data_IF_895247025248
#
_entry.id   IF_895247025248
#
_cell.length_a   1.000
_cell.length_b   1.000
_cell.length_c   1.000
_cell.angle_alpha   90.00
_cell.angle_beta   90.00
_cell.angle_gamma   90.00
#
_symmetry.space_group_name_H-M   'P 1'
#
loop_
_entity.id
_entity.type
_entity.pdbx_description
1 polymer ?
#
# COMPACT_ATOMS: atom_id res chain seq x y z
N UNK A 1 -37.30 -57.34 22.10
CA UNK A 1 -38.08 -56.68 20.88
C UNK A 1 -38.34 -55.35 21.32
N UNK A 2 -37.80 -54.07 20.76
CA UNK A 2 -37.75 -52.70 20.46
C UNK A 2 -37.19 -51.81 21.61
N UNK A 3 -36.08 -51.47 21.18
CA UNK A 3 -35.64 -49.94 20.01
C UNK A 3 -36.17 -48.92 21.19
N UNK A 4 -34.76 -48.07 21.50
CA UNK A 4 -34.81 -46.87 21.22
C UNK A 4 -32.90 -46.81 21.32
N UNK A 5 -32.32 -46.67 19.77
CA UNK A 5 -31.31 -45.72 19.62
C UNK A 5 -31.25 -44.63 19.34
N UNK A 6 -29.94 -43.61 18.89
CA UNK A 6 -30.11 -42.09 18.62
C UNK A 6 -29.96 -41.24 19.57
N UNK A 7 -29.11 -40.45 19.41
CA UNK A 7 -27.93 -39.93 19.33
C UNK A 7 -27.06 -39.18 19.61
N UNK A 8 -25.29 -39.79 19.93
CA UNK A 8 -24.61 -39.24 21.07
C UNK A 8 -23.44 -39.12 20.06
N UNK A 9 -23.39 -38.90 18.37
CA UNK A 9 -22.31 -38.88 17.64
C UNK A 9 -22.05 -37.09 16.93
N UNK A 10 -22.50 -36.23 17.58
CA UNK A 10 -21.64 -34.80 16.80
C UNK A 10 -20.68 -34.12 17.45
N UNK A 11 -20.52 -34.66 18.78
CA UNK A 11 -19.21 -33.62 19.05
C UNK A 11 -17.49 -33.84 18.97
N UNK A 12 -17.72 -35.19 18.40
CA UNK A 12 -16.39 -35.74 17.85
C UNK A 12 -16.00 -34.67 16.58
N UNK A 13 -16.94 -34.68 15.52
CA UNK A 13 -16.64 -33.89 14.06
C UNK A 13 -16.54 -32.00 14.35
N UNK A 14 -16.70 -31.56 15.05
CA UNK A 14 -17.05 -30.26 14.95
C UNK A 14 -15.03 -30.00 15.90
N UNK A 15 -14.86 -30.92 16.95
CA UNK A 15 -13.47 -30.94 17.38
C UNK A 15 -12.64 -31.21 16.59
N UNK A 16 -12.66 -31.97 15.62
CA UNK A 16 -11.60 -32.41 14.31
C UNK A 16 -11.49 -31.23 13.47
N UNK A 17 -12.90 -30.92 13.49
CA UNK A 17 -12.72 -29.57 12.33
C UNK A 17 -11.93 -28.46 12.97
N UNK A 18 -12.10 -27.92 14.07
CA UNK A 18 -11.98 -27.19 15.02
C UNK A 18 -9.97 -27.17 14.83
N UNK A 19 -9.81 -28.61 15.47
CA UNK A 19 -8.39 -28.63 15.46
C UNK A 19 -7.25 -29.18 14.04
N UNK A 20 -8.00 -29.41 13.35
CA UNK A 20 -7.48 -29.11 11.80
C UNK A 20 -7.56 -27.68 11.33
N UNK A 21 -8.25 -26.94 11.54
CA UNK A 21 -8.77 -25.73 11.13
C UNK A 21 -7.19 -24.78 11.99
N UNK A 22 -7.24 -24.88 13.40
CA UNK A 22 -6.04 -24.22 13.87
C UNK A 22 -4.59 -25.52 13.35
N UNK A 23 -4.71 -26.54 13.07
CA UNK A 23 -3.32 -26.98 12.40
C UNK A 23 -2.68 -26.30 11.16
N UNK A 24 -3.91 -26.39 10.31
CA UNK A 24 -3.98 -25.79 8.61
C UNK A 24 -3.27 -24.26 9.27
N UNK A 25 -4.30 -23.53 10.17
CA UNK A 25 -3.67 -22.36 10.03
C UNK A 25 -2.36 -21.93 10.83
N UNK A 26 -2.31 -22.43 11.67
CA UNK A 26 -0.56 -22.53 12.21
C UNK A 26 0.57 -23.04 11.39
N UNK A 27 -0.22 -24.13 10.58
CA UNK A 27 1.30 -24.55 9.09
C UNK A 27 1.34 -23.60 8.59
N UNK A 28 0.17 -23.02 8.18
CA UNK A 28 0.45 -22.04 6.53
C UNK A 28 1.09 -20.07 7.54
N UNK A 29 0.59 -20.10 9.11
CA UNK A 29 1.37 -19.19 9.45
C UNK A 29 2.56 -19.23 9.97
N UNK A 30 2.89 -20.72 10.06
CA UNK A 30 4.53 -21.38 10.71
C UNK A 30 5.24 -20.64 8.84
N UNK A 31 4.43 -21.50 7.77
CA UNK A 31 4.98 -21.29 6.95
C UNK A 31 5.34 -19.63 6.43
N UNK A 32 4.73 -19.11 6.76
CA UNK A 32 4.78 -17.48 6.33
C UNK A 32 5.61 -16.62 6.97
N UNK A 33 5.81 -17.04 8.60
CA UNK A 33 6.54 -16.38 9.36
C UNK A 33 7.97 -17.19 9.08
N UNK A 34 8.11 -18.36 8.69
CA UNK A 34 9.21 -18.84 8.17
C UNK A 34 10.21 -17.89 7.05
N UNK A 35 8.91 -17.83 5.83
CA UNK A 35 9.85 -16.50 4.72
C UNK A 35 9.91 -15.44 5.20
N UNK A 36 9.09 -14.55 6.09
CA UNK A 36 9.38 -13.41 6.27
C UNK A 36 10.53 -13.34 7.29
N UNK A 37 10.92 -14.85 8.14
CA UNK A 37 11.87 -14.31 9.16
C UNK A 37 13.65 -14.53 8.50
N UNK A 38 13.09 -15.03 7.17
CA UNK A 38 14.07 -15.25 6.70
C UNK A 38 14.50 -13.97 5.90
N UNK A 39 13.47 -13.62 5.12
CA UNK A 39 13.92 -12.10 4.73
C UNK A 39 14.00 -10.77 5.76
N UNK A 40 13.34 -10.76 6.67
CA UNK A 40 13.95 -10.03 7.82
C UNK A 40 15.48 -10.51 8.59
N UNK A 41 15.55 -11.85 8.47
CA UNK A 41 17.59 -12.30 8.98
C UNK A 41 18.29 -11.85 8.08
N UNK A 42 18.11 -11.34 6.79
CA UNK A 42 18.38 -11.09 5.41
C UNK A 42 18.43 -9.96 5.71
N UNK A 43 17.95 -9.14 6.31
CA UNK A 43 18.03 -7.45 6.81
C UNK A 43 18.62 -6.99 7.51
N UNK A 44 19.14 -8.19 8.61
CA UNK A 44 19.46 -7.81 10.25
C UNK A 44 20.59 -7.50 10.12
N UNK A 45 21.54 -7.41 9.79
CA UNK A 45 23.07 -6.40 9.10
C UNK A 45 22.41 -5.18 8.78
N UNK A 46 21.48 -4.51 9.12
CA UNK A 46 21.09 -3.39 8.97
C UNK A 46 20.89 -2.76 10.30
N UNK A 47 20.61 -3.07 11.42
CA UNK A 47 20.51 -2.93 12.81
C UNK A 47 22.50 -2.84 13.27
N UNK A 48 22.96 -3.45 13.04
CA UNK A 48 24.09 -3.47 13.24
C UNK A 48 25.37 -2.59 13.08
N UNK A 49 24.74 -1.25 14.22
CA UNK A 49 25.11 -0.28 14.36
C UNK A 49 26.00 -0.19 15.95
N UNK A 50 25.55 -1.11 16.63
CA UNK A 50 26.67 -1.22 17.92
C UNK A 50 26.07 -2.73 18.78
N UNK A 51 27.09 -3.51 17.76
CA UNK A 51 27.15 -5.23 19.29
C UNK A 51 28.61 -4.89 18.95
N UNK A 52 29.04 -5.27 20.46
CA UNK A 52 30.27 -5.49 20.22
C UNK A 52 30.65 -6.90 20.02
N UNK A 53 31.94 -7.39 19.30
CA UNK A 53 32.18 -8.30 18.70
C UNK A 53 31.71 -9.57 20.14
N UNK A 54 31.44 -10.68 19.64
CA UNK A 54 31.41 -11.79 20.73
C UNK A 54 33.10 -11.90 21.08
N UNK A 55 33.74 -11.59 22.11
CA UNK A 55 34.61 -11.86 23.06
C UNK A 55 34.48 -13.39 22.71
N UNK A 56 35.77 -14.02 21.84
CA UNK A 56 36.08 -15.41 22.06
C UNK A 56 36.96 -15.97 23.00
N UNK A 57 36.34 -16.61 24.22
CA UNK A 57 37.39 -16.62 25.36
C UNK A 57 38.26 -17.48 24.86
N UNK A 58 39.94 -16.86 24.39
CA UNK A 58 41.03 -16.95 24.30
C UNK A 58 41.97 -15.75 24.72
N UNK A 59 42.25 -15.79 26.35
CA UNK A 59 43.82 -14.78 25.94
C UNK A 59 44.89 -15.91 25.82
N UNK A 60 45.86 -15.36 24.81
CA UNK A 60 47.35 -14.54 25.61
C UNK A 60 47.50 -13.91 25.75
N UNK A 61 47.98 -12.81 26.98
CA UNK A 61 48.60 -11.63 26.91
C UNK A 61 50.01 -11.52 25.75
N UNK A 62 50.17 -10.82 25.19
CA UNK A 62 51.45 -9.76 24.76
C UNK A 62 50.75 -8.52 24.58
N UNK A 63 51.62 -7.35 25.28
CA UNK A 63 51.42 -6.24 24.97
C UNK A 63 52.52 -5.70 24.04
N UNK A 64 51.07 -4.96 23.31
CA UNK A 64 51.81 -3.79 21.92
C UNK A 64 50.93 -2.12 21.96
N UNK A 65 51.59 -1.38 22.30
CA UNK A 65 51.42 -0.40 22.61
C UNK A 65 49.88 0.50 21.36
N UNK A 66 49.36 1.43 22.39
CA UNK A 66 49.10 2.54 22.04
C UNK A 66 49.50 3.07 20.32
N UNK A 67 48.46 2.22 19.33
CA UNK A 67 48.89 2.87 17.98
C UNK A 67 47.63 3.66 17.80
N UNK A 68 47.50 5.05 18.00
CA UNK A 68 46.66 6.13 17.45
C UNK A 68 46.71 5.70 15.67
N UNK A 69 45.82 4.82 15.22
CA UNK A 69 45.52 5.29 13.82
C UNK A 69 44.71 4.85 13.34
N UNK A 70 43.80 5.48 12.38
CA UNK A 70 42.80 6.22 11.65
C UNK A 70 42.92 5.39 10.90
N UNK A 71 41.94 3.80 11.27
CA UNK A 71 42.08 2.78 10.32
C UNK A 71 40.34 3.28 10.00
N UNK A 72 40.09 3.63 8.68
CA UNK A 72 39.56 3.39 7.55
C UNK A 72 38.98 1.98 7.16
N UNK A 73 37.65 1.93 8.09
CA UNK A 73 37.10 0.63 8.21
C UNK A 73 36.20 0.87 6.79
N UNK A 74 36.74 -0.17 6.07
CA UNK A 74 36.28 -0.98 4.59
C UNK A 74 34.98 -1.50 4.96
N UNK A 75 33.77 -0.88 5.36
CA UNK A 75 32.28 -1.57 5.34
C UNK A 75 32.48 -2.38 4.05
N UNK A 76 33.09 -3.60 4.61
CA UNK A 76 32.77 -4.55 3.87
C UNK A 76 31.06 -4.36 3.27
N UNK A 77 30.73 -4.40 2.03
CA UNK A 77 29.30 -4.40 1.32
C UNK A 77 29.23 -5.68 2.00
N UNK A 78 28.14 -5.88 2.91
CA UNK A 78 27.15 -7.54 2.66
C UNK A 78 26.50 -7.56 1.73
N UNK A 79 26.20 -8.80 1.09
CA UNK A 79 25.28 -9.21 0.26
C UNK A 79 24.27 -8.34 0.00
N UNK A 80 23.39 -8.66 1.89
CA UNK A 80 22.28 -8.04 1.72
C UNK A 80 22.26 -6.63 2.11
N UNK A 81 23.02 -6.07 2.17
CA UNK A 81 23.41 -4.22 1.85
C UNK A 81 23.26 -3.74 0.64
N UNK A 82 23.86 -4.60 -0.37
CA UNK A 82 24.03 -4.66 -1.73
C UNK A 82 22.57 -4.89 -2.34
N UNK A 83 21.67 -6.03 -2.18
CA UNK A 83 20.10 -6.35 -1.92
C UNK A 83 19.52 -5.47 -1.88
N UNK A 84 19.55 -5.10 -0.42
CA UNK A 84 18.44 -3.33 -0.07
C UNK A 84 18.94 -2.37 -1.12
N UNK A 85 19.97 -1.98 -1.23
CA UNK A 85 20.46 -1.15 -1.58
C UNK A 85 19.81 -1.09 -3.81
N UNK A 86 19.26 -2.24 -3.77
CA UNK A 86 18.79 -2.33 -5.18
C UNK A 86 17.26 -2.23 -5.26
N UNK A 87 16.87 -1.71 -4.13
CA UNK A 87 15.28 -1.57 -4.30
C UNK A 87 15.17 -0.22 -4.33
N UNK A 88 16.19 1.29 -3.51
CA UNK A 88 16.14 2.14 -3.47
C UNK A 88 16.76 2.33 -5.14
N UNK A 89 17.48 1.84 -5.58
CA UNK A 89 17.95 2.04 -6.85
C UNK A 89 16.79 1.82 -7.87
N UNK A 90 16.23 0.68 -8.32
CA UNK A 90 15.08 0.63 -9.16
C UNK A 90 14.08 1.51 -8.80
N UNK A 91 13.72 1.63 -7.18
CA UNK A 91 12.49 3.30 -7.04
C UNK A 91 12.49 3.85 -7.92
N UNK A 92 14.13 4.76 -7.97
CA UNK A 92 14.75 5.91 -8.48
C UNK A 92 14.91 5.98 -9.67
N UNK A 93 14.92 4.95 -10.90
CA UNK A 93 14.90 4.18 -12.12
C UNK A 93 13.70 4.62 -13.00
N UNK A 94 12.92 3.85 -11.86
CA UNK A 94 11.23 4.19 -11.97
C UNK A 94 10.57 5.35 -12.28
N UNK A 95 10.94 6.25 -11.36
CA UNK A 95 10.52 7.77 -10.83
C UNK A 95 11.08 8.56 -11.98
N UNK A 96 12.22 8.49 -12.06
CA UNK A 96 13.04 9.23 -13.58
C UNK A 96 12.36 8.90 -14.69
N UNK A 97 12.38 7.61 -14.57
CA UNK A 97 11.80 7.28 -15.85
C UNK A 97 10.07 7.75 -16.02
N UNK A 98 9.40 7.55 -15.46
CA UNK A 98 7.48 8.07 -15.49
C UNK A 98 8.12 9.34 -15.65
N UNK A 99 8.50 10.36 -14.82
CA UNK A 99 8.81 11.92 -14.86
C UNK A 99 9.38 11.88 -16.51
N UNK A 100 10.15 11.39 -17.22
CA UNK A 100 11.27 11.39 -18.62
C UNK A 100 9.50 11.46 -19.32
N UNK A 101 9.54 10.32 -19.48
CA UNK A 101 7.79 9.59 -20.28
C UNK A 101 6.94 11.00 -20.11
N UNK A 102 6.63 11.53 -18.75
CA UNK A 102 5.43 12.84 -19.05
C UNK A 102 6.09 13.94 -19.19
N UNK A 103 7.33 14.25 -19.42
CA UNK A 103 7.91 15.73 -19.76
C UNK A 103 8.14 15.15 -21.16
N UNK A 104 8.25 14.01 -21.86
CA UNK A 104 8.30 14.09 -23.25
C UNK A 104 7.02 14.04 -24.00
N UNK A 105 6.15 13.18 -23.42
CA UNK A 105 4.62 13.33 -23.58
C UNK A 105 4.10 14.71 -23.54
N UNK A 106 4.28 15.38 -22.41
CA UNK A 106 3.58 16.71 -21.82
C UNK A 106 4.32 17.77 -23.37
N UNK A 107 5.10 17.84 -23.50
CA UNK A 107 6.79 18.62 -24.74
C UNK A 107 5.68 17.85 -26.32
N UNK A 108 5.30 16.76 -26.72
CA UNK A 108 4.73 16.33 -27.75
C UNK A 108 3.08 17.11 -28.02
N UNK A 109 2.68 17.47 -26.59
CA UNK A 109 1.33 17.94 -26.68
C UNK A 109 1.05 18.83 -26.94
N UNK A 110 2.15 19.74 -26.52
CA UNK A 110 2.18 21.31 -26.59
C UNK A 110 2.86 22.06 -28.12
N UNK A 111 3.63 20.92 -28.80
CA UNK A 111 3.61 21.01 -30.31
C UNK A 111 2.71 20.90 -30.82
N UNK A 112 1.62 19.77 -30.68
CA UNK A 112 0.48 20.06 -31.52
C UNK A 112 -0.37 21.59 -31.41
N UNK A 113 -0.68 21.88 -32.86
CA UNK A 113 -1.31 23.20 -32.60
C UNK A 113 -2.42 23.46 -31.87
N UNK A 114 -2.99 24.43 -31.25
CA UNK A 114 -3.69 24.97 -30.35
C UNK A 114 -5.33 24.42 -31.04
N UNK A 115 -6.32 23.50 -30.29
CA UNK A 115 -7.69 23.41 -31.53
C UNK A 115 -8.16 24.32 -31.31
N UNK A 116 -8.25 25.16 -30.22
CA UNK A 116 -8.89 26.11 -29.78
C UNK A 116 -8.97 27.40 -29.01
N UNK A 117 -9.39 28.53 -29.07
CA UNK A 117 -9.17 29.63 -28.50
C UNK A 117 -10.07 29.97 -26.88
N UNK A 118 -10.29 28.77 -26.40
CA UNK A 118 -11.05 29.25 -25.17
C UNK A 118 -10.39 28.92 -24.21
N UNK A 119 -10.69 29.82 -23.32
CA UNK A 119 -10.06 29.41 -21.77
C UNK A 119 -10.52 28.49 -20.86
N UNK A 120 -10.43 27.52 -20.52
CA UNK A 120 -10.89 26.93 -19.36
C UNK A 120 -10.71 26.80 -17.70
N UNK A 121 -12.33 26.71 -17.55
CA UNK A 121 -12.46 27.09 -15.89
C UNK A 121 -11.57 26.81 -14.88
N UNK A 122 -10.54 27.00 -14.07
CA UNK A 122 -10.00 26.78 -13.04
C UNK A 122 -10.83 25.94 -12.12
N UNK A 123 -11.59 26.17 -11.93
CA UNK A 123 -12.33 25.62 -10.79
C UNK A 123 -13.14 24.32 -11.12
N UNK A 124 -12.97 24.04 -12.44
CA UNK A 124 -14.39 23.12 -13.28
C UNK A 124 -12.76 23.13 -14.75
N UNK A 125 -11.85 22.38 -14.67
CA UNK A 125 -11.56 22.09 -16.07
C UNK A 125 -12.42 21.33 -17.35
N UNK A 126 -13.25 20.05 -16.46
CA UNK A 126 -13.66 18.86 -17.51
C UNK A 126 -15.58 19.74 -17.43
N UNK A 127 -15.38 21.32 -17.61
CA UNK A 127 -16.70 21.46 -17.91
C UNK A 127 -17.52 21.05 -19.07
N UNK A 128 -18.97 20.79 -19.17
CA UNK A 128 -19.82 20.47 -20.62
C UNK A 128 -19.27 19.87 -21.70
N UNK A 129 -17.90 19.17 -21.66
CA UNK A 129 -17.18 19.27 -23.12
C UNK A 129 -18.47 17.82 -23.85
N UNK A 130 -18.47 17.43 -24.63
CA UNK A 130 -18.91 16.26 -25.37
C UNK A 130 -17.16 15.74 -25.56
N UNK A 131 -18.16 14.26 -25.43
CA UNK A 131 -16.67 13.35 -26.11
C UNK A 131 -16.43 13.35 -27.13
N UNK A 132 -15.41 14.46 -27.19
CA UNK A 132 -14.75 14.99 -28.40
C UNK A 132 -12.94 14.78 -28.72
N UNK A 133 -12.48 15.15 -29.36
CA UNK A 133 -11.12 15.28 -29.62
C UNK A 133 -10.53 16.27 -28.22
N UNK A 134 -10.86 16.97 -28.84
CA UNK A 134 -10.71 18.49 -27.69
C UNK A 134 -11.01 17.59 -26.44
N UNK A 135 -12.03 16.99 -25.56
CA UNK A 135 -11.99 16.44 -24.04
C UNK A 135 -10.70 15.67 -23.96
N UNK A 136 -10.73 14.24 -24.82
CA UNK A 136 -9.22 13.90 -24.64
C UNK A 136 -7.99 14.46 -24.88
N UNK A 137 -7.96 15.53 -25.17
CA UNK A 137 -6.41 16.36 -25.53
C UNK A 137 -6.41 16.86 -23.75
N UNK A 138 -7.45 17.32 -23.12
CA UNK A 138 -7.71 18.29 -21.55
C UNK A 138 -6.85 17.11 -20.65
N UNK A 139 -7.82 15.78 -20.78
CA UNK A 139 -7.71 14.83 -19.90
C UNK A 139 -6.01 14.10 -20.39
N UNK A 140 -5.41 14.30 -21.71
CA UNK A 140 -4.23 13.58 -22.04
C UNK A 140 -3.19 14.51 -21.35
N UNK A 141 -3.33 16.26 -21.55
CA UNK A 141 -2.89 16.92 -19.86
C UNK A 141 -2.79 16.40 -18.96
N UNK A 142 -3.88 16.39 -18.34
CA UNK A 142 -3.73 16.15 -16.45
C UNK A 142 -3.43 14.89 -16.47
N UNK A 143 -3.26 13.86 -17.03
CA UNK A 143 -2.82 12.54 -17.06
C UNK A 143 -1.04 12.46 -16.56
N UNK A 144 -0.80 13.38 -17.49
CA UNK A 144 0.33 13.82 -17.91
C UNK A 144 1.37 14.71 -16.55
N UNK A 145 0.73 15.99 -16.35
CA UNK A 145 1.29 16.31 -15.47
C UNK A 145 1.26 15.73 -13.97
N UNK A 146 -0.26 14.92 -13.91
CA UNK A 146 -0.65 14.04 -12.43
C UNK A 146 0.45 13.18 -12.01
N UNK A 147 1.33 12.52 -13.01
CA UNK A 147 2.63 11.91 -12.86
C UNK A 147 3.73 12.45 -12.15
N UNK A 148 4.16 14.10 -12.32
CA UNK A 148 5.29 14.62 -11.96
C UNK A 148 5.13 14.85 -10.68
N UNK A 149 4.22 14.94 -9.94
CA UNK A 149 4.13 15.55 -8.17
C UNK A 149 4.62 14.11 -7.83
N UNK A 150 3.94 12.59 -7.81
CA UNK A 150 4.25 11.64 -7.32
C UNK A 150 5.75 11.38 -7.85
N UNK A 151 6.07 11.18 -8.72
CA UNK A 151 7.44 10.79 -9.26
C UNK A 151 8.52 11.67 -8.54
N UNK A 152 8.75 12.82 -8.26
CA UNK A 152 9.57 13.94 -7.27
C UNK A 152 9.23 13.51 -5.79
N UNK A 153 7.78 13.10 -5.26
CA UNK A 153 8.34 12.51 -4.12
C UNK A 153 8.91 11.36 -4.06
N UNK A 154 8.76 10.21 -5.23
CA UNK A 154 9.39 9.04 -5.28
C UNK A 154 10.88 9.05 -5.58
N UNK A 155 11.35 10.35 -6.51
CA UNK A 155 12.83 10.45 -6.15
C UNK A 155 13.22 10.81 -5.01
N UNK A 156 12.74 11.83 -4.54
CA UNK A 156 13.53 12.31 -3.28
C UNK A 156 13.48 11.33 -2.12
N UNK A 157 12.57 10.21 -1.68
CA UNK A 157 12.37 8.96 -1.13
C UNK A 157 13.58 8.22 -1.73
N UNK A 158 13.94 7.77 -2.47
CA UNK A 158 14.68 6.98 -3.23
C UNK A 158 16.06 7.77 -3.15
N UNK A 159 16.38 8.41 -3.32
CA UNK A 159 17.97 9.34 -2.75
C UNK A 159 17.84 9.16 -1.50
N UNK A 160 17.06 9.16 -0.56
CA UNK A 160 16.99 9.44 1.00
C UNK A 160 16.82 7.30 1.00
N UNK A 161 16.73 6.91 0.14
CA UNK A 161 16.31 5.48 0.63
C UNK A 161 17.83 4.52 0.85
N UNK A 162 19.11 5.73 0.69
CA UNK A 162 20.37 5.43 0.62
C UNK A 162 20.80 5.67 2.19
N UNK A 163 20.43 5.43 3.05
CA UNK A 163 20.34 6.01 4.47
C UNK A 163 21.48 5.22 5.03
N UNK A 164 20.98 3.52 4.65
CA UNK A 164 22.44 3.15 5.41
C UNK A 164 23.64 3.21 4.61
N UNK A 165 24.07 3.40 3.68
CA UNK A 165 25.89 4.16 2.93
C UNK A 165 25.54 5.36 3.91
N UNK A 166 24.55 6.10 4.49
CA UNK A 166 25.45 7.41 4.89
C UNK A 166 25.80 7.27 6.00
N UNK A 167 26.98 7.93 5.85
CA UNK A 167 28.35 7.75 7.35
C UNK A 167 27.59 8.85 8.72
N UNK A 168 26.84 10.15 8.22
CA UNK A 168 25.98 10.83 9.51
C UNK A 168 24.69 10.90 9.01
N UNK A 169 23.84 11.39 10.02
CA UNK A 169 22.08 11.77 9.71
C UNK A 169 21.75 10.59 9.36
N UNK A 170 21.88 9.56 9.46
CA UNK A 170 21.50 7.99 8.88
C UNK A 170 19.57 8.20 9.49
N UNK A 171 19.75 8.25 10.57
CA UNK A 171 18.05 8.52 10.77
C UNK A 171 17.40 9.54 9.99
N UNK A 172 17.68 10.71 10.24
CA UNK A 172 17.25 12.05 8.96
C UNK A 172 16.92 11.28 7.61
N UNK A 173 17.60 10.65 7.13
CA UNK A 173 17.80 10.32 6.10
C UNK A 173 16.58 9.19 5.79
N UNK A 174 16.55 8.50 7.05
CA UNK A 174 15.70 7.61 6.93
C UNK A 174 14.33 7.61 7.34
N UNK A 175 13.67 8.85 8.59
CA UNK A 175 12.88 9.59 8.37
C UNK A 175 12.25 10.30 6.92
N UNK A 176 13.31 10.91 6.09
CA UNK A 176 12.91 11.94 5.15
C UNK A 176 12.01 10.45 3.66
N UNK A 177 13.18 9.47 3.64
CA UNK A 177 12.35 7.96 3.03
C UNK A 177 11.28 7.99 3.53
N UNK A 178 10.81 7.66 4.55
CA UNK A 178 9.81 7.15 4.70
C UNK A 178 8.36 8.13 4.67
N UNK A 179 9.03 9.61 4.63
CA UNK A 179 7.63 10.63 4.19
C UNK A 179 7.21 10.46 3.44
N UNK A 180 8.54 11.02 2.06
CA UNK A 180 8.12 11.04 0.76
C UNK A 180 7.49 9.89 0.26
N UNK A 181 8.02 8.55 0.58
CA UNK A 181 7.84 7.03 0.05
C UNK A 181 5.87 7.24 0.55
N UNK A 182 5.64 7.76 1.73
CA UNK A 182 4.43 7.92 2.41
C UNK A 182 3.15 8.85 1.37
N UNK A 183 3.89 9.97 1.17
CA UNK A 183 3.37 10.95 0.12
C UNK A 183 3.23 10.94 -1.05
N UNK A 184 4.26 9.58 -1.70
CA UNK A 184 4.09 9.23 -3.02
C UNK A 184 2.75 8.10 -3.17
N UNK A 185 3.46 7.15 -2.21
CA UNK A 185 1.85 6.29 -2.54
C UNK A 185 0.68 6.88 -2.74
N UNK A 186 0.25 8.05 -1.62
CA UNK A 186 -0.73 8.90 -1.48
C UNK A 186 -0.70 9.48 -3.05
N UNK A 187 -0.13 9.89 -3.44
CA UNK A 187 -0.16 10.78 -4.57
C UNK A 187 -0.67 9.88 -6.06
N UNK A 188 0.57 8.50 -6.03
CA UNK A 188 0.55 7.71 -7.03
C UNK A 188 -0.64 7.28 -7.34
N UNK A 189 -1.88 7.00 -6.15
CA UNK A 189 -3.71 6.27 -6.40
C UNK A 189 -4.33 6.91 -7.78
N UNK A 190 -4.25 8.74 -7.15
CA UNK A 190 -5.10 9.39 -8.27
C UNK A 190 -4.62 9.51 -9.38
N UNK A 191 -3.19 9.57 -9.45
CA UNK A 191 -2.40 9.53 -10.96
C UNK A 191 -2.55 8.40 -11.90
N UNK A 192 -2.56 6.73 -11.10
CA UNK A 192 -2.68 5.60 -11.77
C UNK A 192 -4.47 5.68 -12.44
N UNK A 193 -5.37 6.45 -11.36
CA UNK A 193 -6.36 6.65 -12.04
C UNK A 193 -6.50 7.32 -12.92
N UNK A 194 -6.08 8.64 -13.13
CA UNK A 194 -6.13 9.58 -14.67
C UNK A 194 -5.70 8.69 -15.88
N UNK A 195 -4.27 8.06 -15.29
CA UNK A 195 -3.86 7.22 -16.53
C UNK A 195 -4.88 6.15 -16.67
N UNK A 196 -5.66 5.42 -16.08
CA UNK A 196 -6.25 4.42 -16.35
C UNK A 196 -7.38 5.17 -17.53
N UNK A 197 -8.06 5.87 -16.96
CA UNK A 197 -8.76 6.43 -17.74
C UNK A 197 -8.55 7.14 -19.30
N UNK A 198 -7.24 7.52 -19.15
CA UNK A 198 -7.11 8.05 -20.00
C UNK A 198 -6.76 6.97 -21.19
N UNK A 199 -6.12 6.10 -20.95
CA UNK A 199 -6.08 4.77 -21.65
C UNK A 199 -7.50 4.17 -21.95
N UNK A 200 -8.08 4.04 -21.52
CA UNK A 200 -9.45 3.51 -21.55
C UNK A 200 -10.59 4.69 -22.64
N UNK A 201 -10.74 6.07 -22.27
CA UNK A 201 -11.08 7.27 -23.09
C UNK A 201 -10.44 6.31 -24.95
N UNK A 202 -9.04 6.60 -24.87
CA UNK A 202 -8.38 6.70 -26.57
C UNK A 202 -8.72 5.82 -26.70
N UNK A 203 -8.70 4.12 -26.10
CA UNK A 203 -8.12 3.15 -27.00
C UNK A 203 -10.28 2.10 -27.14
N UNK A 204 -10.99 2.67 -26.07
CA UNK A 204 -12.06 2.14 -25.94
C UNK A 204 -13.22 2.76 -26.44
N UNK A 205 -13.22 3.92 -26.07
CA UNK A 205 -14.14 4.93 -26.15
C UNK A 205 -14.07 5.75 -27.93
N UNK A 206 -13.03 6.44 -27.88
CA UNK A 206 -12.81 7.17 -28.98
C UNK A 206 -12.84 6.26 -30.19
N UNK A 207 -11.63 5.49 -30.05
CA UNK A 207 -11.00 4.33 -31.44
C UNK A 207 -11.47 3.07 -31.45
N UNK A 208 -12.65 2.77 -30.63
CA UNK A 208 -12.84 1.07 -30.51
C UNK A 208 -12.16 0.10 -30.40
N UNK A 209 -10.86 0.48 -30.29
CA UNK A 209 -9.23 -0.37 -30.27
C UNK A 209 -9.29 -1.46 -29.24
N UNK A 210 -10.05 -1.93 -28.62
CA UNK A 210 -10.01 -2.70 -27.25
C UNK A 210 -9.52 -4.20 -27.71
N UNK A 211 -9.83 -4.59 -28.97
CA UNK A 211 -9.44 -5.82 -29.12
C UNK A 211 -7.84 -5.89 -29.61
N UNK A 212 -7.03 -4.30 -29.97
CA UNK A 212 -5.85 -3.94 -30.69
C UNK A 212 -4.77 -4.48 -29.69
N UNK A 213 -3.52 -5.43 -30.15
CA UNK A 213 -2.35 -5.36 -29.19
C UNK A 213 -1.66 -4.25 -28.05
N UNK A 214 -2.13 -3.34 -29.03
CA UNK A 214 -1.30 -2.33 -28.66
C UNK A 214 -1.99 -1.64 -27.16
N UNK A 215 -3.72 -2.12 -27.39
CA UNK A 215 -4.16 -1.85 -25.96
C UNK A 215 -3.72 -1.91 -24.87
N UNK A 216 -3.67 -4.05 -25.09
CA UNK A 216 -2.95 -4.94 -23.97
C UNK A 216 -2.04 -4.48 -24.01
N UNK A 217 -0.81 -3.94 -24.71
CA UNK A 217 0.58 -3.61 -23.81
C UNK A 217 0.31 -2.55 -23.28
N UNK A 218 -0.63 -1.52 -23.34
CA UNK A 218 -0.42 -0.15 -22.30
C UNK A 218 -0.76 -0.46 -21.14
N UNK A 219 -2.15 -1.42 -21.05
CA UNK A 219 -2.40 -2.19 -19.77
C UNK A 219 -1.93 -2.86 -19.02
N UNK A 220 -1.19 -3.56 -19.71
CA UNK A 220 0.01 -4.37 -19.11
C UNK A 220 1.49 -3.41 -18.68
N UNK A 221 1.67 -2.15 -18.89
CA UNK A 221 2.36 -1.27 -18.77
C UNK A 221 2.24 -0.61 -17.66
N UNK A 222 0.54 -0.24 -17.33
CA UNK A 222 -0.36 0.09 -16.89
C UNK A 222 0.25 -0.24 -15.31
N UNK A 223 0.03 -1.50 -15.19
CA UNK A 223 -0.16 -2.52 -13.99
C UNK A 223 1.02 -2.63 -13.42
N UNK A 224 2.78 -3.01 -14.46
CA UNK A 224 3.64 -2.79 -13.96
C UNK A 224 4.00 -1.91 -13.56
N UNK A 225 4.00 -0.63 -14.10
CA UNK A 225 4.46 1.38 -13.38
C UNK A 225 3.47 1.02 -12.64
N UNK A 226 2.35 0.97 -11.67
CA UNK A 226 1.70 0.55 -10.98
C UNK A 226 2.50 -0.16 -9.56
N UNK A 227 3.02 -0.73 -9.72
CA UNK A 227 3.50 -2.05 -8.87
C UNK A 227 5.08 -0.99 -8.92
N UNK A 228 5.64 -0.73 -9.66
CA UNK A 228 6.96 0.21 -9.06
C UNK A 228 6.48 1.14 -8.93
N UNK A 229 4.87 1.94 -8.75
CA UNK A 229 5.07 2.91 -8.07
C UNK A 229 4.63 3.13 -7.12
N UNK A 230 3.21 2.17 -6.53
CA UNK A 230 2.75 1.77 -5.10
C UNK A 230 3.31 0.92 -4.03
N UNK A 231 3.75 -0.04 -4.69
CA UNK A 231 4.09 -1.48 -4.16
C UNK A 231 5.72 -1.25 -3.53
N UNK A 232 6.26 -1.29 -4.39
CA UNK A 232 8.04 -0.84 -4.10
C UNK A 232 8.12 0.11 -3.14
N UNK A 233 7.26 1.53 -3.29
CA UNK A 233 7.73 2.25 -2.03
C UNK A 233 6.92 1.90 -0.75
N UNK A 234 5.90 0.64 -1.12
CA UNK A 234 5.42 0.48 0.17
C UNK A 234 6.37 -0.42 1.16
N UNK A 235 7.03 -1.35 0.25
CA UNK A 235 7.66 -2.36 1.02
C UNK A 235 9.03 -1.12 1.24
N UNK A 236 9.90 -0.45 0.70
CA UNK A 236 11.05 0.27 0.78
C UNK A 236 10.84 0.97 1.83
N UNK A 237 9.21 1.78 2.45
CA UNK A 237 8.81 2.47 3.46
C UNK A 237 9.07 1.19 4.62
N UNK A 238 8.74 0.26 4.14
CA UNK A 238 8.21 -0.56 5.40
C UNK A 238 9.47 -1.31 6.23
N UNK A 239 10.55 -1.24 5.44
CA UNK A 239 11.66 -2.00 5.49
C UNK A 239 12.41 -0.75 6.29
N UNK A 240 12.06 0.46 5.98
CA UNK A 240 13.36 1.74 6.85
C UNK A 240 12.23 1.94 8.02
N UNK A 241 11.31 1.60 7.80
CA UNK A 241 10.00 2.17 9.33
C UNK A 241 10.03 0.71 10.68
N UNK A 242 10.64 -0.64 10.01
CA UNK A 242 10.94 -1.52 11.01
C UNK A 242 12.63 -1.43 11.73
N UNK A 243 13.31 -0.20 10.74
CA UNK A 243 14.58 -0.39 11.48
C UNK A 243 14.69 0.91 12.36
N UNK A 244 13.42 1.91 12.54
CA UNK A 244 13.75 3.13 13.46
C UNK A 244 14.08 2.58 14.99
N UNK A 245 13.65 1.38 15.12
CA UNK A 245 13.82 1.13 16.48
C UNK A 245 14.47 -0.50 16.64
N UNK A 246 15.56 -0.47 17.64
CA UNK A 246 16.41 -1.75 17.49
C UNK A 246 15.38 -3.18 17.73
N UNK A 247 15.70 -4.43 17.52
CA UNK A 247 14.72 -5.36 17.41
C UNK A 247 14.66 -5.46 19.09
N UNK A 248 13.03 -5.94 19.02
CA UNK A 248 12.77 -6.15 20.95
C UNK A 248 11.67 -7.42 20.00
N UNK A 249 12.07 -8.42 20.47
CA UNK A 249 11.21 -9.47 20.17
C UNK A 249 10.28 -9.63 21.90
N UNK A 250 8.58 -9.73 21.74
CA UNK A 250 7.69 -10.08 22.29
C UNK A 250 7.13 -11.51 21.95
N UNK A 251 6.69 -12.50 22.66
CA UNK A 251 6.47 -13.75 22.32
C UNK A 251 5.16 -13.79 22.38
N UNK A 252 4.05 -12.95 22.80
CA UNK A 252 3.28 -13.45 22.84
C UNK A 252 2.10 -12.54 21.47
N UNK A 253 1.08 -13.60 21.20
CA UNK A 253 0.52 -12.81 20.07
C UNK A 253 -0.37 -12.40 20.44
N UNK A 254 -1.20 -11.64 19.52
CA UNK A 254 -2.23 -10.69 19.37
C UNK A 254 -3.21 -11.32 19.07
N UNK A 255 -4.06 -11.96 19.54
CA UNK A 255 -5.77 -12.50 18.92
C UNK A 255 -6.31 -11.67 18.50
N UNK A 256 -6.41 -10.27 19.05
CA UNK A 256 -6.84 -9.30 18.38
C UNK A 256 -6.70 -9.07 17.50
N UNK A 257 -5.03 -8.30 17.19
CA UNK A 257 -4.89 -7.82 15.89
C UNK A 257 -4.63 -8.91 14.85
N UNK A 258 -4.62 -10.26 15.22
CA UNK A 258 -4.76 -11.07 14.20
C UNK A 258 -6.52 -11.29 13.73
N UNK A 259 -7.62 -11.00 14.05
CA UNK A 259 -8.91 -11.51 13.87
C UNK A 259 -8.91 -9.62 12.75
N UNK A 260 -8.80 -8.83 13.69
CA UNK A 260 -8.45 -7.26 12.97
C UNK A 260 -8.09 -7.48 11.25
N UNK A 261 -7.01 -7.99 11.36
CA UNK A 261 -6.14 -7.82 9.95
C UNK A 261 -6.90 -9.21 9.20
N UNK A 262 -7.44 -10.05 9.84
CA UNK A 262 -8.51 -10.97 8.44
C UNK A 262 -9.99 -10.23 8.75
N UNK A 263 -10.26 -9.56 8.91
CA UNK A 263 -11.52 -8.65 8.96
C UNK A 263 -11.12 -7.56 7.70
N UNK A 264 -9.73 -6.99 7.93
CA UNK A 264 -9.57 -5.90 7.07
C UNK A 264 -9.70 -6.38 5.81
N UNK A 265 -8.78 -7.97 5.41
CA UNK A 265 -8.37 -8.69 4.52
C UNK A 265 -9.73 -9.00 3.85
N UNK A 266 -10.90 -9.64 4.15
CA UNK A 266 -11.80 -9.96 3.79
C UNK A 266 -12.74 -8.77 3.45
N UNK A 267 -13.01 -7.81 4.14
CA UNK A 267 -13.37 -6.76 3.89
C UNK A 267 -12.97 -5.78 2.55
N UNK A 268 -11.29 -5.74 2.47
CA UNK A 268 -10.98 -5.26 1.31
C UNK A 268 -11.26 -6.14 -0.02
N UNK A 269 -10.84 -7.31 0.20
CA UNK A 269 -11.40 -8.54 -0.78
C UNK A 269 -12.83 -7.73 -1.28
N UNK A 270 -13.80 -7.52 -0.67
CA UNK A 270 -15.13 -7.59 -0.90
C UNK A 270 -15.58 -6.13 -1.94
N UNK A 271 -14.63 -5.30 -0.73
CA UNK A 271 -14.67 -4.19 -1.72
C UNK A 271 -14.06 -4.10 -3.20
N UNK A 272 -12.48 -4.49 -3.31
CA UNK A 272 -12.44 -5.05 -4.32
C UNK A 272 -12.79 -5.75 -5.47
N UNK A 273 -13.27 -6.67 -4.85
CA UNK A 273 -14.24 -7.71 -6.23
C UNK A 273 -15.50 -6.84 -6.45
N UNK A 274 -16.53 -6.15 -5.77
CA UNK A 274 -17.62 -5.32 -6.02
C UNK A 274 -17.03 -4.49 -7.06
N UNK A 275 -16.04 -3.31 -6.59
CA UNK A 275 -15.60 -2.32 -7.45
C UNK A 275 -15.03 -2.99 -8.79
N UNK A 276 -14.35 -3.98 -8.81
CA UNK A 276 -13.96 -4.43 -10.00
C UNK A 276 -15.34 -4.59 -11.01
N UNK A 277 -15.98 -5.22 -10.25
CA UNK A 277 -17.52 -5.80 -11.27
C UNK A 277 -17.74 -4.25 -11.35
N UNK A 278 -18.10 -3.21 -11.21
CA UNK A 278 -18.57 -2.36 -11.20
C UNK A 278 -18.18 -1.45 -12.16
N UNK A 279 -16.76 -1.42 -11.88
CA UNK A 279 -15.78 -0.85 -12.78
C UNK A 279 -15.74 -1.20 -14.10
N UNK A 280 -15.10 -2.79 -14.05
CA UNK A 280 -15.68 -3.75 -15.66
C UNK A 280 -16.92 -3.00 -16.48
N UNK A 281 -18.34 -3.52 -15.80
CA UNK A 281 -19.87 -2.60 -16.35
C UNK A 281 -19.23 -1.17 -17.09
N UNK A 282 -18.70 -0.61 -16.00
CA UNK A 282 -18.97 1.27 -16.27
C UNK A 282 -17.78 1.32 -18.06
N UNK A 283 -16.83 0.93 -18.02
CA UNK A 283 -15.92 0.95 -18.80
C UNK A 283 -16.22 0.08 -20.51
N UNK A 284 -16.52 -0.62 -19.74
CA UNK A 284 -17.17 -1.88 -21.20
C UNK A 284 -18.77 -1.62 -22.13
N UNK A 285 -19.22 -1.24 -20.83
CA UNK A 285 -20.73 -0.67 -21.39
C UNK A 285 -21.30 0.20 -22.38
N UNK A 286 -20.42 1.03 -23.32
CA UNK A 286 -20.10 2.54 -23.58
C UNK A 286 -21.23 2.57 -24.24
N UNK A 287 -21.36 1.52 -24.96
CA UNK A 287 -22.81 1.57 -25.99
C UNK A 287 -24.28 2.03 -25.30
N UNK A 288 -24.47 1.47 -24.24
CA UNK A 288 -25.34 1.42 -23.63
C UNK A 288 -26.14 3.58 -22.95
N UNK A 289 -24.38 3.72 -22.63
CA UNK A 289 -23.93 5.16 -22.42
C UNK A 289 -23.99 6.28 -23.36
N UNK A 290 -24.11 5.54 -24.47
CA UNK A 290 -24.37 6.40 -25.51
C UNK A 290 -25.52 6.90 -25.95
N UNK A 291 -26.91 6.35 -25.67
CA UNK A 291 -28.04 6.22 -26.13
C UNK A 291 -28.92 7.44 -25.07
N UNK A 292 -28.49 7.82 -24.31
CA UNK A 292 -28.67 9.05 -23.07
C UNK A 292 -28.27 9.83 -23.43
N UNK A 293 -28.63 11.19 -23.91
CA UNK A 293 -28.14 12.87 -23.78
C UNK A 293 -27.41 13.40 -22.69
N UNK A 294 -27.95 12.70 -21.47
CA UNK A 294 -27.73 13.57 -20.38
C UNK A 294 -27.13 12.81 -19.52
N UNK A 295 -26.06 11.65 -20.10
CA UNK A 295 -24.81 10.40 -19.88
C UNK A 295 -24.12 10.41 -20.87
N UNK A 296 -23.64 10.93 -21.90
CA UNK A 296 -23.06 11.15 -22.80
C UNK A 296 -22.10 11.66 -22.33
N UNK A 297 -22.44 12.95 -21.88
CA UNK A 297 -21.63 14.12 -21.31
C UNK A 297 -20.84 14.25 -19.94
N UNK A 298 -20.99 13.13 -19.38
CA UNK A 298 -20.09 12.63 -18.04
C UNK A 298 -18.57 12.08 -18.02
N UNK A 299 -18.29 12.52 -18.40
CA UNK A 299 -16.74 11.25 -18.25
C UNK A 299 -16.42 10.78 -17.14
N UNK A 300 -16.69 11.41 -15.86
CA UNK A 300 -16.28 10.81 -14.78
C UNK A 300 -17.57 9.48 -14.19
N UNK A 301 -18.09 9.53 -15.04
CA UNK A 301 -19.00 8.30 -14.44
C UNK A 301 -19.09 6.87 -15.44
N UNK A 302 -17.83 7.01 -16.26
CA UNK A 302 -17.12 5.85 -16.84
C UNK A 302 -16.22 5.24 -16.18
N UNK A 303 -15.65 5.74 -15.57
CA UNK A 303 -14.70 5.49 -14.70
C UNK A 303 -15.03 4.94 -13.34
N UNK A 304 -16.25 4.78 -12.95
CA UNK A 304 -17.22 4.43 -11.77
C UNK A 304 -16.45 3.30 -10.99
N UNK A 305 -16.38 3.29 -9.79
CA UNK A 305 -15.74 2.48 -8.70
C UNK A 305 -13.64 2.13 -8.97
N UNK A 306 -13.48 2.75 -10.05
CA UNK A 306 -12.07 3.00 -10.71
C UNK A 306 -11.23 3.01 -9.68
N UNK A 307 -11.32 4.04 -8.64
CA UNK A 307 -10.58 4.59 -7.64
C UNK A 307 -10.85 3.62 -6.33
N UNK A 308 -12.49 2.81 -6.31
CA UNK A 308 -12.33 2.67 -5.19
C UNK A 308 -11.46 1.21 -5.24
N UNK A 309 -11.69 0.38 -6.04
CA UNK A 309 -10.45 -0.88 -6.88
C UNK A 309 -8.94 -0.32 -6.57
N UNK A 310 -8.78 0.63 -6.80
CA UNK A 310 -7.02 0.94 -6.53
C UNK A 310 -6.68 1.07 -4.66
N UNK A 311 -7.60 1.72 -4.63
CA UNK A 311 -7.32 1.85 -2.73
C UNK A 311 -7.68 0.21 -2.14
N UNK A 312 -8.76 -0.06 -2.55
CA UNK A 312 -9.42 -1.63 -2.36
C UNK A 312 -8.14 -2.01 -2.06
N UNK A 313 -7.27 -2.64 -3.39
CA UNK A 313 -6.11 -3.43 -3.73
C UNK A 313 -4.93 -3.16 -2.98
N UNK A 314 -5.11 -1.84 -2.45
CA UNK A 314 -3.62 -0.80 -1.25
C UNK A 314 -4.43 -1.52 0.05
N UNK A 315 -5.62 -1.54 0.34
CA UNK A 315 -5.91 -1.99 2.00
C UNK A 315 -5.82 -3.34 1.78
N UNK A 316 -6.00 -4.67 0.97
CA UNK A 316 -5.79 -5.62 0.79
C UNK A 316 -4.22 -5.98 0.94
N UNK A 317 -3.03 -5.00 0.16
CA UNK A 317 -2.14 -5.10 0.58
C UNK A 317 -1.53 -4.82 1.63
N UNK A 318 -1.92 -3.76 2.19
CA UNK A 318 -1.86 -3.34 3.85
C UNK A 318 -2.13 -4.91 4.94
N UNK A 319 -3.16 -5.35 4.39
CA UNK A 319 -4.23 -6.29 5.35
C UNK A 319 -2.70 -7.48 5.57
N UNK A 320 -2.13 -7.78 4.31
CA UNK A 320 -0.67 -8.93 4.91
C UNK A 320 0.18 -8.43 5.39
N UNK A 321 0.33 -7.08 5.82
CA UNK A 321 1.89 -6.19 6.85
C UNK A 321 1.20 -6.38 7.78
N UNK A 322 -0.44 -5.96 7.96
CA UNK A 322 -0.94 -6.17 9.66
C UNK A 322 -0.68 -7.41 10.14
N UNK A 323 -1.48 -8.57 9.30
CA UNK A 323 -1.50 -9.90 9.68
C UNK A 323 0.02 -9.75 9.93
N UNK A 324 1.41 -10.09 9.53
CA UNK A 324 2.21 -10.03 9.75
C UNK A 324 2.77 -9.44 11.37
N UNK A 325 2.71 -8.29 11.18
CA UNK A 325 2.95 -7.25 12.33
C UNK A 325 2.40 -8.60 13.75
N UNK A 326 0.96 -8.28 13.80
CA UNK A 326 -0.07 -8.39 14.79
C UNK A 326 0.48 -10.25 15.25
N UNK A 327 0.86 -10.67 14.20
CA UNK A 327 1.65 -12.35 14.46
C UNK A 327 3.11 -12.51 14.71
N UNK A 328 4.00 -11.49 14.34
CA UNK A 328 5.41 -11.49 15.18
C UNK A 328 5.25 -10.78 16.06
N UNK A 329 5.01 -9.74 16.26
CA UNK A 329 4.92 -8.55 17.50
C UNK A 329 6.30 -8.01 17.33
N UNK A 330 7.05 -7.79 16.50
CA UNK A 330 8.27 -6.99 16.60
C UNK A 330 7.79 -5.49 17.17
N UNK A 331 8.54 -4.59 17.34
CA UNK A 331 8.03 -3.16 17.52
C UNK A 331 8.64 -2.54 16.61
N UNK A 332 9.21 -2.75 15.55
CA UNK A 332 9.82 -2.16 14.18
C UNK A 332 8.29 -2.52 13.17
N UNK A 333 8.03 -3.38 13.54
CA UNK A 333 7.21 -4.21 12.43
C UNK A 333 5.24 -3.25 12.44
N UNK A 334 5.20 -3.62 14.06
CA UNK A 334 4.18 -2.56 14.51
C UNK A 334 4.20 -0.66 14.24
N UNK A 335 5.51 -0.28 13.97
CA UNK A 335 5.52 0.79 13.52
C UNK A 335 4.98 1.00 12.08
N UNK A 336 5.86 0.27 11.49
CA UNK A 336 5.67 -0.52 10.11
C UNK A 336 4.20 -0.34 9.47
N UNK A 337 3.96 -1.13 10.37
CA UNK A 337 2.17 -1.55 10.27
C UNK A 337 1.55 0.01 10.42
N UNK A 338 1.52 0.15 11.53
CA UNK A 338 0.90 1.92 11.86
C UNK A 338 1.30 2.61 10.97
N UNK A 339 2.15 2.56 9.93
CA UNK A 339 2.27 3.74 9.19
C UNK A 339 2.08 3.45 7.83
N UNK A 340 1.63 2.26 7.39
CA UNK A 340 0.77 1.65 6.29
C UNK A 340 -1.01 1.91 6.85
N UNK A 341 -1.17 1.98 7.78
CA UNK A 341 -2.45 1.90 8.65
C UNK A 341 -2.70 3.45 8.15
N UNK A 342 -1.78 4.40 8.35
CA UNK A 342 -2.02 5.68 8.02
C UNK A 342 -2.51 6.32 6.96
N UNK A 343 -1.73 5.74 5.79
CA UNK A 343 -1.71 5.60 4.38
C UNK A 343 -3.03 5.39 4.13
N UNK A 344 -3.39 4.08 4.60
CA UNK A 344 -5.08 3.35 4.29
C UNK A 344 -6.06 4.80 4.55
N UNK A 345 -6.19 4.97 5.76
CA UNK A 345 -6.76 5.56 6.52
C UNK A 345 -7.19 7.36 5.41
N UNK A 346 -6.09 7.84 5.18
CA UNK A 346 -6.21 8.78 4.43
C UNK A 346 -6.67 8.78 3.04
N UNK A 347 -5.89 7.18 2.65
CA UNK A 347 -6.39 7.23 1.57
C UNK A 347 -7.75 6.89 1.02
N UNK A 348 -8.91 6.17 1.75
CA UNK A 348 -10.35 5.63 2.64
C UNK A 348 -10.82 6.93 2.59
N UNK A 349 -10.88 8.11 3.11
CA UNK A 349 -10.84 9.05 3.58
C UNK A 349 -11.32 10.33 2.56
N UNK A 350 -10.36 9.72 2.01
CA UNK A 350 -10.89 10.98 0.17
C UNK A 350 -11.69 10.03 -0.18
N UNK A 351 -11.82 8.94 -0.34
CA UNK A 351 -12.98 8.52 -1.40
C UNK A 351 -14.68 8.84 -0.33
N UNK A 352 -14.26 9.53 0.65
CA UNK A 352 -15.62 9.41 1.61
C UNK A 352 -15.39 11.03 1.60
N UNK A 353 -15.39 11.77 0.76
CA UNK A 353 -15.50 13.94 0.59
C UNK A 353 -17.14 13.29 0.39
N UNK A 354 -17.62 15.25 1.62
CA UNK A 354 -18.80 14.76 0.87
C UNK A 354 -19.49 15.47 -0.29
N UNK A 355 -18.66 15.81 -1.48
CA UNK A 355 -18.78 15.93 -2.27
C UNK A 355 -19.00 14.22 -3.37
N UNK A 356 -18.17 13.81 -2.94
CA UNK A 356 -18.32 12.41 -3.56
C UNK A 356 -19.49 11.68 -3.32
N UNK A 357 -19.70 11.67 -1.65
CA UNK A 357 -21.16 11.34 -0.83
C UNK A 357 -22.21 11.75 -1.26
N UNK A 358 -22.04 13.17 -1.56
CA UNK A 358 -23.21 13.35 -2.56
C UNK A 358 -23.65 12.79 -3.90
N UNK A 359 -22.70 13.12 -4.81
CA UNK A 359 -22.29 12.54 -5.86
C UNK A 359 -23.14 11.46 -5.87
N UNK A 360 -22.58 10.03 -4.99
CA UNK A 360 -23.24 8.75 -4.89
C UNK A 360 -24.63 8.63 -4.64
N UNK A 361 -24.98 9.36 -3.86
CA UNK A 361 -26.63 9.29 -3.17
C UNK A 361 -27.79 10.28 -4.57
N UNK A 362 -27.07 11.26 -4.76
CA UNK A 362 -27.94 11.33 -5.86
C UNK A 362 -27.86 10.34 -7.24
N UNK A 363 -26.67 9.87 -7.61
CA UNK A 363 -26.62 8.74 -8.86
C UNK A 363 -27.46 7.44 -8.04
N UNK A 364 -27.14 7.52 -6.68
CA UNK A 364 -28.34 6.39 -6.47
C UNK A 364 -29.52 6.14 -6.62
N UNK A 365 -30.40 7.51 -6.47
CA UNK A 365 -31.68 8.18 -6.63
C UNK A 365 -31.98 7.84 -8.58
N UNK A 366 -31.42 8.39 -9.11
CA UNK A 366 -31.35 8.32 -10.12
C UNK A 366 -31.65 6.99 -11.00
N UNK A 367 -30.32 5.85 -10.60
CA UNK A 367 -30.21 4.94 -10.52
C UNK A 367 -32.09 3.68 -9.90
N UNK A 368 -32.29 4.53 -9.36
CA UNK A 368 -33.79 3.94 -8.42
C UNK A 368 -34.75 3.90 -9.58
N UNK A 369 -34.86 4.67 -10.34
CA UNK A 369 -35.79 5.38 -11.04
C UNK A 369 -35.92 4.67 -12.21
N UNK A 370 -34.69 4.55 -13.11
CA UNK A 370 -34.42 4.02 -14.10
C UNK A 370 -33.31 2.53 -14.19
N UNK A 371 -33.69 1.34 -14.16
CA UNK A 371 -32.83 0.58 -13.31
C UNK A 371 -32.63 0.13 -14.78
N UNK A 372 -32.78 -0.19 -15.92
CA UNK A 372 -32.70 -0.70 -16.96
C UNK A 372 -32.31 0.11 -18.40
N UNK A 373 -31.37 1.22 -17.75
CA UNK A 373 -30.74 2.10 -18.97
C UNK A 373 -29.59 2.54 -18.30
N UNK A 374 -28.67 1.66 -17.40
CA UNK A 374 -27.42 1.76 -16.20
C UNK A 374 -26.96 0.04 -16.53
N UNK A 375 -25.43 0.59 -16.44
CA UNK A 375 -24.75 -0.86 -16.76
C UNK A 375 -24.79 -1.54 -15.16
N UNK A 376 -24.71 -0.50 -13.77
CA UNK A 376 -24.53 -0.83 -12.44
C UNK A 376 -25.95 -0.08 -12.04
N UNK A 377 -26.66 -1.51 -11.86
CA UNK A 377 -27.42 -1.48 -10.50
C UNK A 377 -27.29 -0.19 -9.10
N UNK A 378 -28.44 0.13 -8.31
CA UNK A 378 -28.49 0.94 -7.08
C UNK A 378 -27.89 0.54 -6.29
N UNK A 379 -28.19 -0.74 -6.17
CA UNK A 379 -27.99 -1.57 -5.00
C UNK A 379 -26.39 -1.78 -4.76
N UNK A 380 -25.95 -1.79 -5.73
CA UNK A 380 -24.38 -2.21 -6.18
C UNK A 380 -23.87 -0.94 -5.66
N UNK A 381 -24.40 0.39 -6.05
CA UNK A 381 -23.75 1.46 -5.70
C UNK A 381 -23.65 1.72 -3.81
N UNK A 382 -24.77 1.40 -3.15
CA UNK A 382 -25.08 2.00 -1.85
C UNK A 382 -24.60 0.49 -0.99
N UNK A 383 -24.39 -0.70 -1.76
CA UNK A 383 -23.13 -1.58 -0.82
C UNK A 383 -21.98 -1.54 -1.05
N UNK A 384 -21.70 -1.07 -2.30
CA UNK A 384 -20.34 -0.66 -2.15
C UNK A 384 -20.11 0.25 -1.36
N UNK A 385 -20.52 1.60 -1.14
CA UNK A 385 -19.91 2.71 -0.12
C UNK A 385 -20.69 2.13 1.36
N UNK A 386 -21.01 1.19 1.58
CA UNK A 386 -21.50 0.73 2.72
C UNK A 386 -20.29 -0.40 2.97
N UNK A 387 -20.08 -1.13 2.59
CA UNK A 387 -18.19 -1.31 2.36
C UNK A 387 -17.00 -0.95 2.83
N UNK A 388 -17.23 -0.01 1.85
CA UNK A 388 -16.09 1.25 1.69
C UNK A 388 -15.97 1.78 3.41
N UNK A 389 -17.34 2.32 3.96
CA UNK A 389 -17.42 2.75 5.42
C UNK A 389 -17.07 1.80 6.68
N UNK A 390 -17.32 0.84 6.52
CA UNK A 390 -17.53 -0.46 6.97
C UNK A 390 -15.58 -0.64 7.18
N UNK A 391 -15.19 -0.79 5.91
CA UNK A 391 -13.71 -1.09 5.73
C UNK A 391 -12.49 0.44 6.50
N UNK A 392 -13.84 1.55 6.30
CA UNK A 392 -12.88 2.21 6.95
C UNK A 392 -12.86 2.38 8.57
N UNK A 393 -13.87 2.26 9.27
CA UNK A 393 -14.36 1.58 10.32
C UNK A 393 -13.30 0.64 11.27
N UNK A 394 -13.27 -0.26 10.27
CA UNK A 394 -12.30 -1.24 10.51
C UNK A 394 -10.88 -1.56 11.00
N UNK A 395 -10.07 -0.74 9.53
CA UNK A 395 -8.99 -0.31 9.73
C UNK A 395 -8.62 0.64 10.94
N UNK A 396 -9.58 1.94 11.04
CA UNK A 396 -9.43 2.37 12.16
C UNK A 396 -9.49 2.04 13.70
N UNK A 397 -10.15 1.13 13.71
CA UNK A 397 -10.01 0.28 15.26
C UNK A 397 -8.76 -0.70 15.37
N UNK A 398 -8.42 -1.13 14.19
CA UNK A 398 -7.11 -1.33 13.95
C UNK A 398 -6.09 -0.79 14.15
N UNK A 399 -5.91 0.33 13.88
CA UNK A 399 -4.94 1.60 14.06
C UNK A 399 -5.31 1.48 15.77
N UNK A 400 -6.44 2.20 15.90
CA UNK A 400 -6.40 2.62 17.72
C UNK A 400 -5.76 1.20 18.33
N UNK A 401 -5.87 0.34 18.03
CA UNK A 401 -5.60 -1.08 19.28
C UNK A 401 -4.39 -1.20 18.97
N UNK A 402 -3.44 -0.77 17.24
CA UNK A 402 -2.01 -0.61 17.17
C UNK A 402 -1.13 0.21 17.93
N UNK A 403 -1.64 1.89 18.01
CA UNK A 403 -1.83 3.04 19.12
C UNK A 403 -1.67 2.06 20.27
N UNK A 404 -2.38 1.75 21.10
CA UNK A 404 -2.50 1.00 22.43
C UNK A 404 -1.00 0.12 22.50
N UNK A 405 -1.19 -0.76 21.91
CA UNK A 405 0.00 -1.54 21.81
C UNK A 405 1.64 -0.87 21.82
N UNK A 406 1.94 -0.11 20.81
CA UNK A 406 2.83 0.91 20.95
C UNK A 406 3.02 1.90 22.20
N UNK A 407 1.70 2.55 22.50
CA UNK A 407 2.23 3.42 23.96
C UNK A 407 2.12 2.54 25.49
N UNK A 408 2.22 1.02 25.01
CA UNK A 408 2.28 -0.02 26.41
C UNK A 408 3.60 -0.45 27.03
N UNK A 409 4.27 -0.06 25.79
CA UNK A 409 5.80 -0.93 25.82
C UNK A 409 6.39 0.41 26.13
N UNK A 410 6.08 1.85 25.81
CA UNK A 410 6.98 2.70 26.14
C UNK A 410 7.05 2.82 27.62
N UNK A 411 5.59 2.65 28.35
CA UNK A 411 5.93 3.10 30.20
C UNK A 411 6.52 1.86 30.46
N UNK A 412 6.78 0.37 29.59
CA UNK A 412 7.57 -0.99 30.56
C UNK A 412 9.24 -0.73 30.55
N UNK A 413 9.70 0.37 29.58
CA UNK A 413 11.05 0.57 29.72
C UNK A 413 11.67 1.34 30.64
N UNK A 414 10.70 2.47 30.68
CA UNK A 414 10.68 3.76 31.56
C UNK A 414 10.77 3.06 33.73
N UNK A 415 10.29 2.02 33.73
CA UNK A 415 9.96 1.30 34.83
C UNK A 415 11.39 0.30 35.16
N UNK A 416 12.21 0.22 34.54
CA UNK A 416 13.12 -1.03 34.67
C UNK A 416 14.61 -0.70 34.54
N UNK A 417 14.70 1.33 34.15
CA UNK A 417 15.92 1.92 34.20
C UNK A 417 16.58 2.03 35.88
N UNK A 418 15.74 1.84 36.33
CA UNK A 418 16.49 1.30 38.61
C UNK A 418 16.27 0.12 38.88
N UNK A 419 17.24 -0.27 39.05
CA UNK A 419 17.79 -1.94 39.89
C UNK A 419 18.29 -3.05 38.59
N UNK A 420 19.02 -3.24 38.62
CA UNK A 420 19.66 -4.47 38.81
C UNK A 420 21.17 -4.39 38.72
N UNK A 421 22.06 -4.07 39.68
CA UNK A 421 23.46 -4.65 39.17
C UNK A 421 23.66 -5.81 40.47
N UNK A 422 23.43 -6.95 39.89
CA UNK A 422 23.75 -7.84 40.96
C UNK A 422 25.19 -8.17 41.49
N UNK A 423 25.32 -7.29 42.81
CA UNK A 423 26.72 -7.15 43.19
C UNK A 423 27.35 -8.85 43.67
N UNK A 424 27.86 -9.46 42.36
CA UNK A 424 28.62 -10.56 42.88
C UNK A 424 29.36 -10.58 44.16
N UNK A 425 28.77 -11.01 45.05
CA UNK A 425 29.39 -11.61 46.38
C UNK A 425 30.46 -12.40 46.27
N UNK A 426 31.44 -11.91 46.22
CA UNK A 426 32.46 -12.79 46.38
C UNK A 426 32.43 -14.10 47.96
N UNK A 427 32.24 -15.28 48.05
CA UNK A 427 32.19 -15.95 49.40
C UNK A 427 32.36 -17.14 48.92
N UNK A 428 33.36 -18.07 48.46
CA UNK A 428 33.87 -19.09 48.86
C UNK A 428 34.89 -19.45 47.75
#
# INVERSE_FOLDING_TARGET
RHKRSITRMDTFRENAIETKQKYVCHCYAQKLKWTFFSIYDEFRFLDETEAPSPVSSAHPIVNAVVSTDTTTCKRQLSPSLIAYCLLPLIQLTISIGLALLAIVRLRQLFDDPLSSNSLLDFNKPEGLLPIDERSSQTLKIRSAISVLIPATFQCIGAIAGFWPLAKQNRRSYQIIHITFCALAVLQWMPSVHAVAIEINQTFVQIHEWYHMSSYLIYIILLCAASFGAIVLPSITLSIAATQLIPYSRQLKSDVIGVCLALATALLAATVCCFSGYATSRSLTNVTQWKTSPALANQPSLYSFALREVIVATYALLASVFFFVAAVQRNYGLVIASAIIQIICLVALSQLLSPTRLTAVLVNSRVLAIDNSSYPVAQVNVVLLYAFIVTLLFVISVQFIVTVISLRSHSTTNTSTSHNIYPQQRTSF
#
